data_IF_204057440634
#
_entry.id   IF_204057440634
#
_cell.length_a   1.000
_cell.length_b   1.000
_cell.length_c   1.000
_cell.angle_alpha   90.00
_cell.angle_beta   90.00
_cell.angle_gamma   90.00
#
_symmetry.space_group_name_H-M   'P 1'
#
loop_
_entity.id
_entity.type
_entity.pdbx_description
1 polymer ?
#
# COMPACT_ATOMS: atom_id res chain seq x y z
N UNK A 1 8.22 -18.52 3.77
CA UNK A 1 8.36 -16.93 3.75
C UNK A 1 10.15 -17.36 3.13
N UNK A 2 10.87 -17.11 2.15
CA UNK A 2 12.00 -16.68 1.65
C UNK A 2 12.63 -15.53 2.68
N UNK A 3 13.82 -15.22 3.63
CA UNK A 3 14.36 -14.00 4.41
C UNK A 3 15.88 -13.90 3.41
N UNK A 4 15.81 -13.25 2.29
CA UNK A 4 16.88 -13.20 1.14
C UNK A 4 18.02 -12.51 2.81
N UNK A 5 19.27 -12.65 2.10
CA UNK A 5 20.23 -11.96 3.54
C UNK A 5 19.69 -10.38 3.41
N UNK A 6 20.09 -9.21 4.09
CA UNK A 6 19.88 -8.47 4.44
C UNK A 6 18.20 -7.86 4.98
N UNK A 7 17.47 -8.89 5.54
CA UNK A 7 16.29 -8.03 5.67
C UNK A 7 14.89 -8.19 5.26
N UNK A 8 15.25 -8.82 3.50
CA UNK A 8 14.14 -8.32 2.35
C UNK A 8 12.91 -9.11 3.00
N UNK A 9 11.78 -9.08 2.70
CA UNK A 9 11.05 -10.18 2.77
C UNK A 9 10.80 -10.15 0.84
N UNK A 10 10.70 -11.14 0.62
CA UNK A 10 10.58 -11.32 -1.12
C UNK A 10 9.51 -12.88 -1.00
N UNK A 11 8.81 -12.59 -1.59
CA UNK A 11 7.66 -13.86 -1.32
C UNK A 11 7.37 -13.50 -3.06
N UNK A 12 7.48 -15.24 -3.49
CA UNK A 12 7.57 -15.40 -4.72
C UNK A 12 5.88 -15.82 -4.98
N UNK A 13 5.70 -15.91 -6.20
CA UNK A 13 3.92 -15.58 -6.22
C UNK A 13 3.26 -16.90 -6.13
N UNK A 14 3.93 -18.10 -6.43
CA UNK A 14 3.20 -19.30 -5.84
C UNK A 14 3.36 -19.14 -4.62
N UNK A 15 3.96 -18.70 -3.76
CA UNK A 15 3.80 -18.58 -1.97
C UNK A 15 2.74 -17.60 -1.53
N UNK A 16 2.62 -16.74 -2.26
CA UNK A 16 2.16 -15.52 -1.51
C UNK A 16 0.56 -15.72 -1.14
N UNK A 17 -0.19 -16.27 -1.27
CA UNK A 17 -1.33 -16.73 -1.42
C UNK A 17 -1.79 -17.97 0.53
N UNK A 18 -0.38 -18.97 0.30
CA UNK A 18 -0.11 -19.40 1.67
C UNK A 18 0.40 -18.08 2.57
N UNK A 19 1.36 -17.75 2.10
CA UNK A 19 1.82 -16.30 3.15
C UNK A 19 0.38 -15.75 3.79
N UNK A 20 -0.76 -15.28 3.00
CA UNK A 20 -1.74 -14.50 3.72
C UNK A 20 -2.34 -15.01 4.44
N UNK A 21 -2.67 -16.36 4.14
CA UNK A 21 -3.51 -17.82 5.01
C UNK A 21 -2.88 -17.95 6.04
N UNK A 22 -1.50 -17.93 6.48
CA UNK A 22 -0.69 -17.88 7.33
C UNK A 22 -0.81 -16.76 8.67
N UNK A 23 -0.60 -15.60 7.77
CA UNK A 23 -0.47 -14.54 8.09
C UNK A 23 -2.05 -13.69 8.90
N UNK A 24 -2.91 -14.35 8.10
CA UNK A 24 -4.38 -13.75 8.46
C UNK A 24 -4.60 -15.06 9.28
N UNK A 25 -4.13 -15.89 9.85
CA UNK A 25 -4.65 -16.91 10.83
C UNK A 25 -3.91 -16.95 12.27
N UNK A 26 -2.85 -16.05 12.38
CA UNK A 26 -2.00 -15.69 13.45
C UNK A 26 -3.34 -14.11 13.87
N UNK A 27 -3.84 -13.52 12.95
CA UNK A 27 -4.72 -12.19 13.56
C UNK A 27 -6.28 -12.77 13.70
N UNK A 28 -6.74 -14.00 13.27
CA UNK A 28 -7.59 -14.74 12.88
C UNK A 28 -8.23 -15.40 14.15
N UNK A 29 -7.99 -15.16 15.06
CA UNK A 29 -8.93 -15.51 16.16
C UNK A 29 -10.11 -15.92 16.00
N UNK A 30 -10.45 -16.35 15.20
CA UNK A 30 -12.21 -16.50 14.32
C UNK A 30 -11.96 -17.99 14.82
N UNK A 31 -11.09 -18.69 15.01
CA UNK A 31 -11.39 -20.23 15.36
C UNK A 31 -13.04 -20.76 16.33
N UNK A 32 -12.91 -19.64 16.76
CA UNK A 32 -14.61 -19.70 17.41
C UNK A 32 -15.75 -18.91 16.91
N UNK A 33 -16.86 -20.05 16.36
CA UNK A 33 -17.79 -19.56 16.00
C UNK A 33 -17.58 -18.15 16.63
N UNK A 34 -18.57 -16.68 16.06
CA UNK A 34 -18.70 -15.44 16.45
C UNK A 34 -20.08 -15.61 17.82
N UNK A 35 -19.68 -15.32 18.85
CA UNK A 35 -20.95 -15.58 19.84
C UNK A 35 -22.29 -14.50 19.69
N UNK A 36 -23.37 -14.78 18.98
CA UNK A 36 -24.23 -13.94 18.83
C UNK A 36 -24.58 -12.55 19.52
N UNK A 37 -23.27 -12.59 20.67
CA UNK A 37 -22.79 -11.32 21.91
C UNK A 37 -21.83 -11.66 21.68
N UNK A 38 -20.64 -10.70 20.64
CA UNK A 38 -19.33 -10.64 20.53
C UNK A 38 -19.06 -9.20 21.58
N UNK A 39 -18.65 -9.80 22.70
CA UNK A 39 -18.51 -8.53 23.94
C UNK A 39 -17.62 -7.17 23.54
N UNK A 40 -17.54 -6.32 24.68
CA UNK A 40 -16.85 -5.14 24.34
C UNK A 40 -15.69 -5.64 23.82
N UNK A 41 -14.62 -6.53 24.16
CA UNK A 41 -13.63 -6.47 24.27
C UNK A 41 -13.16 -7.26 22.62
N UNK A 42 -14.04 -7.46 22.02
CA UNK A 42 -14.13 -7.80 20.51
C UNK A 42 -13.96 -6.79 19.43
N UNK A 43 -14.75 -5.92 19.91
CA UNK A 43 -14.84 -4.83 19.53
C UNK A 43 -13.70 -3.74 19.51
N UNK A 44 -12.88 -3.60 21.20
CA UNK A 44 -11.89 -2.39 21.65
C UNK A 44 -10.79 -3.55 20.23
N UNK A 45 -10.32 -5.13 20.16
CA UNK A 45 -9.25 -5.31 19.16
C UNK A 45 -9.20 -4.93 17.77
N UNK A 46 -10.45 -4.90 17.22
CA UNK A 46 -11.03 -4.60 15.88
C UNK A 46 -10.98 -3.07 16.04
N UNK A 47 -11.03 -2.36 17.15
CA UNK A 47 -10.70 -0.83 16.97
C UNK A 47 -9.53 -0.75 16.64
N UNK A 48 -8.45 -1.22 17.54
CA UNK A 48 -7.33 -0.76 17.97
C UNK A 48 -6.16 -1.31 16.65
N UNK A 49 -5.98 -1.83 15.78
CA UNK A 49 -6.22 -2.23 14.83
C UNK A 49 -6.19 -1.14 13.89
N UNK A 50 -7.49 -0.86 13.52
CA UNK A 50 -8.29 0.02 12.60
C UNK A 50 -7.45 2.06 12.81
N UNK A 51 -7.01 1.43 14.25
CA UNK A 51 -6.75 2.78 14.78
C UNK A 51 -5.17 2.94 14.34
N UNK A 52 -4.54 1.75 14.61
CA UNK A 52 -2.98 1.37 13.89
C UNK A 52 -2.76 2.13 12.63
N UNK A 53 -4.12 1.38 11.76
CA UNK A 53 -3.69 1.82 10.17
C UNK A 53 -3.78 3.41 9.90
N UNK A 54 -5.29 3.85 11.01
CA UNK A 54 -5.28 5.21 10.61
C UNK A 54 -3.94 5.94 10.77
N UNK A 55 -3.11 5.95 11.79
CA UNK A 55 -2.32 6.05 12.59
C UNK A 55 -1.11 6.25 11.58
N UNK A 56 -0.63 5.06 10.90
CA UNK A 56 0.42 5.02 9.76
C UNK A 56 -0.13 6.08 8.10
N UNK A 57 -0.91 5.54 8.36
CA UNK A 57 -1.39 7.02 7.25
C UNK A 57 -1.09 8.28 7.45
N UNK A 58 -1.86 8.69 8.54
CA UNK A 58 -1.37 10.11 8.77
C UNK A 58 0.39 10.08 9.08
N UNK A 59 0.52 8.77 9.33
CA UNK A 59 2.46 9.24 9.69
C UNK A 59 3.01 9.10 8.00
N UNK A 60 2.59 8.38 7.08
CA UNK A 60 3.09 9.13 6.03
C UNK A 60 2.82 9.82 5.25
N UNK A 61 1.25 10.55 5.68
CA UNK A 61 0.90 12.21 4.98
C UNK A 61 2.45 13.21 5.71
N UNK A 62 2.46 13.41 7.15
CA UNK A 62 3.23 13.97 7.86
C UNK A 62 4.52 13.74 7.60
N UNK A 63 5.61 12.80 7.01
CA UNK A 63 7.20 12.46 6.29
C UNK A 63 6.16 12.68 5.14
N UNK A 64 5.43 13.46 4.29
CA UNK A 64 5.24 13.28 3.08
C UNK A 64 6.51 13.81 2.21
N UNK A 65 7.01 14.74 2.29
CA UNK A 65 8.53 15.25 1.86
C UNK A 65 9.35 14.66 1.90
N UNK A 66 9.78 13.36 2.87
CA UNK A 66 11.01 12.82 3.40
C UNK A 66 10.61 11.39 2.20
N UNK A 67 9.54 11.05 2.37
CA UNK A 67 9.08 9.81 1.12
C UNK A 67 9.56 10.42 -0.61
N UNK A 68 8.74 11.94 -0.73
CA UNK A 68 9.19 12.31 -1.95
C UNK A 68 10.37 11.77 -2.80
N UNK A 69 11.23 12.81 -1.57
CA UNK A 69 12.69 12.62 -2.11
C UNK A 69 13.60 11.57 -1.94
N UNK A 70 12.65 10.60 -0.95
CA UNK A 70 13.41 8.59 -1.07
C UNK A 70 13.19 8.53 -2.12
N UNK A 71 11.84 8.19 -2.92
CA UNK A 71 11.56 7.69 -4.06
C UNK A 71 11.99 8.48 -4.97
N UNK A 72 12.27 9.77 -5.34
CA UNK A 72 12.69 10.45 -6.32
C UNK A 72 14.50 9.76 -6.78
N UNK A 73 15.07 9.50 -5.47
CA UNK A 73 16.36 8.71 -5.21
C UNK A 73 16.06 7.61 -6.41
N UNK A 74 15.12 6.99 -5.55
CA UNK A 74 14.84 5.54 -6.30
C UNK A 74 14.45 5.08 -7.85
N UNK A 75 13.43 6.13 -7.94
CA UNK A 75 12.65 6.21 -9.34
C UNK A 75 13.49 7.48 -10.50
N UNK A 76 14.60 8.35 -10.34
CA UNK A 76 14.48 9.14 -10.88
C UNK A 76 13.61 10.01 -11.30
N UNK A 77 12.25 10.48 -10.59
CA UNK A 77 11.51 10.93 -11.19
C UNK A 77 11.02 12.10 -9.96
N UNK A 78 11.15 13.25 -9.92
CA UNK A 78 10.85 14.29 -8.82
C UNK A 78 9.52 14.72 -8.78
N UNK A 79 8.70 13.88 -8.13
CA UNK A 79 7.50 13.58 -7.43
C UNK A 79 6.82 15.00 -7.92
N UNK A 80 7.55 16.31 -7.03
CA UNK A 80 6.71 17.18 -6.89
C UNK A 80 6.49 18.22 -8.35
N UNK A 81 7.62 18.21 -9.04
CA UNK A 81 7.29 18.37 -10.55
C UNK A 81 6.33 17.45 -11.38
N UNK A 82 6.64 16.39 -11.02
CA UNK A 82 5.31 15.30 -11.76
C UNK A 82 3.78 15.74 -11.49
N UNK A 83 3.77 16.14 -10.14
CA UNK A 83 2.39 16.14 -9.56
C UNK A 83 1.90 17.43 -10.07
N UNK A 84 2.63 18.38 -9.75
CA UNK A 84 2.73 20.10 -10.56
C UNK A 84 1.89 19.93 -12.35
N UNK A 85 2.68 19.26 -13.05
CA UNK A 85 2.44 18.80 -14.85
C UNK A 85 1.63 18.39 -14.70
N UNK A 86 1.03 17.11 -13.65
CA UNK A 86 -0.57 16.76 -14.00
C UNK A 86 -1.65 17.22 -13.25
N UNK A 87 -1.28 18.29 -12.86
CA UNK A 87 -2.52 19.05 -12.01
C UNK A 87 -3.09 18.56 -10.45
N UNK A 88 -2.03 18.06 -9.87
CA UNK A 88 -2.50 17.52 -8.74
C UNK A 88 -2.40 18.12 -7.94
N UNK A 89 -3.13 19.48 -7.27
CA UNK A 89 -2.61 20.70 -6.70
C UNK A 89 -3.34 20.25 -5.48
N UNK A 90 -4.35 19.69 -5.38
CA UNK A 90 -4.76 19.45 -4.06
C UNK A 90 -4.43 18.71 -2.66
N UNK A 91 -4.19 19.37 -1.36
CA UNK A 91 -3.92 18.93 -0.42
C UNK A 91 -4.00 17.33 0.05
N UNK A 92 -5.26 17.38 -0.86
CA UNK A 92 -5.92 15.29 0.12
C UNK A 92 -5.40 14.57 -1.02
N UNK A 93 -5.76 15.33 -2.37
CA UNK A 93 -5.22 14.56 -3.26
C UNK A 93 -3.90 13.83 -3.56
N UNK A 94 -2.66 14.98 -2.98
CA UNK A 94 -1.60 14.46 -2.51
C UNK A 94 -1.16 14.01 -1.34
N UNK A 95 -2.32 14.11 0.02
CA UNK A 95 -1.52 12.83 0.81
C UNK A 95 -2.22 11.79 0.56
N UNK A 96 -3.78 11.22 -0.30
CA UNK A 96 -3.97 10.05 -0.32
C UNK A 96 -2.90 9.21 -1.81
N UNK A 97 -2.55 10.55 -2.33
CA UNK A 97 -1.90 9.82 -3.65
C UNK A 97 -0.05 9.12 -3.07
N UNK A 98 0.54 9.69 -2.11
CA UNK A 98 1.46 9.73 -1.07
C UNK A 98 1.36 8.17 -0.11
N UNK A 99 0.09 7.83 0.25
CA UNK A 99 -0.16 6.85 0.92
C UNK A 99 -0.41 5.49 -0.39
N UNK A 100 -0.71 5.24 -1.50
CA UNK A 100 -1.55 4.93 -2.61
C UNK A 100 0.13 4.34 -3.03
N UNK A 101 1.11 5.40 -3.07
CA UNK A 101 2.83 5.06 -4.11
C UNK A 101 3.36 4.22 -2.98
N UNK A 102 3.49 4.26 -1.59
CA UNK A 102 3.96 3.87 -0.34
C UNK A 102 3.21 2.12 -0.49
N UNK A 103 1.73 2.09 -0.55
CA UNK A 103 1.45 0.87 -0.88
C UNK A 103 2.03 -0.10 -1.71
N UNK A 104 1.63 0.87 -3.54
CA UNK A 104 2.46 0.44 -4.36
C UNK A 104 3.87 0.07 -4.47
N UNK A 105 4.86 1.04 -3.98
CA UNK A 105 6.09 0.18 -3.50
C UNK A 105 6.73 -1.00 -2.25
N UNK A 106 5.69 -0.76 -1.95
CA UNK A 106 5.10 -2.36 -1.02
C UNK A 106 4.85 -3.64 -1.50
N UNK A 107 4.05 -3.44 -2.05
CA UNK A 107 3.47 -4.31 -3.05
C UNK A 107 4.89 -5.07 -4.06
N UNK A 108 5.17 -3.93 -5.05
CA UNK A 108 6.44 -4.00 -5.79
C UNK A 108 7.71 -4.77 -5.00
N UNK A 109 7.84 -4.43 -3.79
CA UNK A 109 9.16 -5.10 -3.06
C UNK A 109 8.86 -6.29 -2.59
N UNK A 110 7.46 -6.56 -2.04
CA UNK A 110 7.36 -8.14 -1.25
C UNK A 110 7.16 -9.09 -2.13
N UNK A 111 6.31 -8.60 -3.79
CA UNK A 111 6.38 -9.57 -4.38
C UNK A 111 6.18 -8.79 -5.91
N UNK A 112 7.68 -9.24 -6.27
CA UNK A 112 8.01 -8.37 -7.07
C UNK A 112 7.64 -9.20 -8.23
N UNK A 113 7.44 -8.74 -9.78
CA UNK A 113 6.87 -9.61 -10.60
C UNK A 113 8.11 -10.50 -11.34
N UNK A 114 8.71 -10.60 -11.16
CA UNK A 114 9.81 -11.64 -11.40
C UNK A 114 10.92 -11.75 -10.54
N UNK A 115 10.78 -12.81 -9.49
CA UNK A 115 11.99 -13.14 -8.46
C UNK A 115 13.32 -13.37 -8.80
N UNK A 116 13.71 -13.67 -9.86
CA UNK A 116 14.86 -14.29 -10.41
C UNK A 116 15.53 -13.37 -11.48
N UNK A 117 15.45 -11.95 -11.40
CA UNK A 117 15.80 -11.39 -12.19
C UNK A 117 16.59 -9.76 -11.07
N UNK A 118 18.03 -10.03 -11.00
CA UNK A 118 18.15 -8.75 -10.31
C UNK A 118 18.01 -7.26 -10.82
N UNK A 119 17.81 -7.32 -11.84
CA UNK A 119 17.35 -5.91 -12.76
C UNK A 119 15.83 -5.37 -12.29
N UNK A 120 14.96 -6.18 -11.33
CA UNK A 120 13.39 -5.44 -10.51
C UNK A 120 14.13 -4.11 -9.28
N UNK A 121 15.40 -3.89 -9.21
CA UNK A 121 15.93 -3.32 -8.47
C UNK A 121 16.38 -1.85 -9.08
N UNK A 122 16.08 -1.94 -10.30
CA UNK A 122 16.67 -1.02 -11.33
C UNK A 122 15.63 0.51 -11.11
N UNK A 123 16.19 1.47 -11.12
CA UNK A 123 15.72 2.94 -11.14
C UNK A 123 14.38 3.04 -12.43
N UNK A 124 14.62 2.04 -13.69
CA UNK A 124 13.65 2.06 -14.50
C UNK A 124 12.74 1.67 -14.24
N UNK A 125 12.72 0.20 -13.53
CA UNK A 125 11.68 -0.74 -13.16
C UNK A 125 10.30 0.25 -12.50
N UNK A 126 11.30 1.03 -10.99
CA UNK A 126 10.55 1.66 -10.20
C UNK A 126 9.89 2.99 -10.83
N UNK A 127 10.53 3.85 -11.73
CA UNK A 127 10.15 5.02 -12.46
C UNK A 127 9.21 4.49 -13.56
N UNK A 128 8.45 3.20 -14.20
CA UNK A 128 7.59 3.09 -14.92
C UNK A 128 6.92 2.27 -13.87
N UNK A 129 6.82 1.80 -13.15
CA UNK A 129 5.71 1.22 -11.76
C UNK A 129 5.16 3.14 -11.07
N UNK A 130 5.58 3.92 -11.09
CA UNK A 130 5.28 5.14 -10.44
C UNK A 130 4.48 5.71 -11.29
N UNK A 131 5.11 5.88 -12.47
CA UNK A 131 4.44 6.59 -13.82
C UNK A 131 3.05 5.94 -14.14
N UNK A 132 3.22 4.68 -13.97
CA UNK A 132 1.51 3.93 -14.47
C UNK A 132 0.65 4.07 -13.53
N UNK A 133 1.16 4.23 -11.80
CA UNK A 133 0.76 4.16 -10.81
C UNK A 133 -0.17 6.01 -10.37
N UNK A 134 0.63 6.78 -11.27
CA UNK A 134 0.25 8.21 -10.65
C UNK A 134 -0.75 8.51 -11.54
N UNK A 135 -0.88 8.07 -13.20
CA UNK A 135 -1.43 8.24 -14.47
C UNK A 135 -2.92 7.17 -13.91
N UNK A 136 -2.97 6.40 -13.43
CA UNK A 136 -4.40 5.98 -12.59
C UNK A 136 -4.80 6.35 -11.12
N UNK A 137 -3.69 7.04 -10.48
CA UNK A 137 -4.39 8.01 -9.49
C UNK A 137 -5.37 9.49 -10.06
N UNK A 138 -4.44 9.54 -11.33
CA UNK A 138 -5.26 10.76 -11.91
C UNK A 138 -6.57 10.51 -12.48
N UNK A 139 -6.98 9.31 -12.98
CA UNK A 139 -7.75 8.51 -13.73
C UNK A 139 -9.00 8.01 -12.49
N UNK A 140 -8.79 8.11 -10.97
CA UNK A 140 -9.40 8.05 -10.13
C UNK A 140 -9.98 9.33 -9.77
N UNK A 141 -9.16 10.09 -9.57
CA UNK A 141 -9.29 11.33 -8.83
C UNK A 141 -10.33 11.89 -9.95
N UNK A 142 -10.40 11.82 -11.27
CA UNK A 142 -11.10 12.48 -11.77
C UNK A 142 -12.53 12.23 -11.82
N UNK A 143 -12.82 10.89 -11.18
CA UNK A 143 -14.02 9.96 -11.51
C UNK A 143 -14.11 10.28 -9.38
N UNK A 144 -13.27 10.81 -9.07
CA UNK A 144 -14.16 10.50 -7.46
C UNK A 144 -13.54 12.30 -6.71
N UNK A 145 -13.46 13.29 -7.70
CA UNK A 145 -12.89 14.49 -7.23
C UNK A 145 -13.93 14.97 -6.15
N UNK A 146 -15.72 15.31 -6.25
CA UNK A 146 -15.98 15.48 -5.34
C UNK A 146 -15.76 14.84 -3.98
N UNK A 147 -15.79 13.77 -3.74
CA UNK A 147 -15.39 12.61 -2.53
C UNK A 147 -13.90 13.08 -1.86
N UNK A 148 -12.87 13.05 -2.68
CA UNK A 148 -11.46 13.45 -2.61
C UNK A 148 -11.29 14.65 -1.86
N UNK A 149 -11.89 16.35 -2.52
CA UNK A 149 -11.96 17.13 -1.77
C UNK A 149 -13.09 17.59 -0.52
N UNK A 150 -13.69 16.65 -0.03
CA UNK A 150 -14.65 16.38 1.14
C UNK A 150 -13.54 16.50 2.04
N UNK A 151 -12.98 17.25 2.85
CA UNK A 151 -12.48 16.98 4.35
C UNK A 151 -13.00 16.03 5.00
N UNK A 152 -14.39 16.31 5.55
CA UNK A 152 -15.08 16.14 6.48
C UNK A 152 -15.29 13.92 5.71
N UNK A 153 -15.26 13.78 4.19
CA UNK A 153 -15.32 12.40 3.67
C UNK A 153 -13.97 11.84 3.98
N UNK A 154 -13.26 12.49 3.70
CA UNK A 154 -11.45 12.19 3.66
C UNK A 154 -11.26 11.15 4.22
N UNK A 155 -10.88 11.81 5.76
CA UNK A 155 -10.13 11.61 6.92
C UNK A 155 -10.85 10.08 7.21
N UNK A 156 -12.07 10.17 7.88
CA UNK A 156 -13.04 9.05 8.04
C UNK A 156 -12.77 7.84 6.78
N UNK A 157 -12.80 7.87 6.01
CA UNK A 157 -12.72 6.91 4.76
C UNK A 157 -11.67 7.02 3.85
N UNK A 158 -10.77 7.45 4.69
CA UNK A 158 -8.97 7.28 3.77
C UNK A 158 -8.44 5.81 3.35
N UNK A 159 -8.97 5.15 4.29
CA UNK A 159 -8.59 3.55 4.30
C UNK A 159 -9.80 3.06 3.20
N UNK A 160 -10.71 2.86 2.85
CA UNK A 160 -11.05 2.71 2.23
C UNK A 160 -11.02 3.06 0.66
N UNK A 161 -10.55 4.46 0.41
CA UNK A 161 -10.32 5.09 -1.03
C UNK A 161 -9.08 4.54 -1.17
N UNK A 162 -8.04 4.69 -0.43
CA UNK A 162 -6.68 3.89 -0.70
C UNK A 162 -6.92 2.26 -1.46
N UNK A 163 -7.70 1.81 -0.70
CA UNK A 163 -7.81 0.31 -0.94
C UNK A 163 -8.73 0.35 -2.20
N UNK A 164 -9.87 1.38 -2.57
CA UNK A 164 -10.26 0.77 -3.80
C UNK A 164 -9.06 1.53 -5.18
N UNK A 165 -8.70 2.46 -4.36
CA UNK A 165 -7.83 3.14 -5.51
C UNK A 165 -6.53 2.12 -6.16
N UNK A 166 -5.76 1.42 -5.15
CA UNK A 166 -5.27 -0.13 -5.04
C UNK A 166 -5.74 -1.06 -6.01
N UNK A 167 -7.20 -1.43 -5.73
CA UNK A 167 -7.84 -2.52 -6.67
C UNK A 167 -8.34 -1.57 -7.81
N UNK A 168 -8.17 -0.15 -8.02
CA UNK A 168 -8.21 0.20 -10.02
C UNK A 168 -7.32 -0.04 -10.43
N UNK A 169 -5.85 0.33 -9.96
CA UNK A 169 -4.94 0.11 -10.34
C UNK A 169 -4.25 -1.35 -10.46
N UNK A 170 -4.75 -2.22 -9.80
CA UNK A 170 -4.51 -3.59 -9.69
C UNK A 170 -4.93 -4.37 -11.20
N UNK A 171 -6.27 -3.73 -11.64
CA UNK A 171 -6.39 -3.96 -12.85
C UNK A 171 -5.75 -3.51 -13.80
N UNK A 172 -4.72 -3.42 -13.80
CA UNK A 172 -3.93 -2.60 -15.16
C UNK A 172 -3.58 -4.16 -15.55
N UNK A 173 -3.30 -3.82 -17.15
CA UNK A 173 -3.05 -5.22 -17.81
C UNK A 173 -1.31 -5.42 -17.47
N UNK A 174 -0.76 -4.91 -16.60
CA UNK A 174 1.22 -4.59 -16.09
C UNK A 174 0.91 -5.94 -15.11
N UNK A 175 -0.04 -5.12 -14.33
CA UNK A 175 -0.60 -6.17 -12.91
C UNK A 175 -1.39 -7.71 -12.93
N UNK A 176 -1.35 -8.38 -14.27
CA UNK A 176 -1.96 -9.65 -13.95
C UNK A 176 -1.41 -10.74 -13.26
N UNK A 177 -0.35 -10.49 -12.47
CA UNK A 177 0.05 -11.87 -11.84
C UNK A 177 -0.68 -11.07 -10.41
N UNK A 178 -0.48 -9.93 -10.47
CA UNK A 178 -0.96 -9.67 -8.58
C UNK A 178 -2.49 -9.58 -8.78
N UNK A 179 -2.93 -9.10 -9.98
CA UNK A 179 -4.29 -9.07 -9.68
C UNK A 179 -5.08 -10.79 -9.38
N UNK A 180 -4.68 -11.64 -9.68
CA UNK A 180 -4.38 -12.90 -9.41
C UNK A 180 -4.39 -13.38 -8.24
N UNK A 181 -3.84 -12.68 -7.41
CA UNK A 181 -3.54 -12.71 -6.06
C UNK A 181 -4.68 -12.19 -5.82
N UNK A 182 -5.14 -10.62 -5.93
CA UNK A 182 -5.95 -9.40 -5.60
C UNK A 182 -7.16 -9.60 -5.51
N UNK A 183 -7.56 -10.68 -6.48
CA UNK A 183 -9.00 -11.19 -6.64
C UNK A 183 -9.37 -12.45 -6.31
N UNK A 184 -10.35 -12.95 -6.11
CA UNK A 184 -10.66 -14.61 -6.60
C UNK A 184 -11.19 -15.13 -8.26
N UNK A 185 -11.39 -16.03 -7.99
CA UNK A 185 -12.12 -16.94 -9.18
C UNK A 185 -13.35 -15.97 -9.71
N UNK A 186 -13.98 -15.78 -8.54
CA UNK A 186 -14.93 -14.99 -9.12
C UNK A 186 -14.84 -13.22 -9.71
N UNK A 187 -13.86 -12.60 -9.48
CA UNK A 187 -13.39 -11.55 -9.74
C UNK A 187 -13.88 -10.80 -8.71
N UNK A 188 -14.47 -11.14 -7.25
CA UNK A 188 -14.56 -10.70 -5.88
C UNK A 188 -13.05 -10.29 -5.11
N UNK A 189 -12.74 -9.06 -4.62
CA UNK A 189 -11.62 -8.91 -3.61
C UNK A 189 -11.36 -9.67 -2.83
N UNK A 190 -10.08 -10.17 -3.30
CA UNK A 190 -9.15 -10.89 -1.91
C UNK A 190 -9.10 -10.31 -0.65
N UNK A 191 -9.54 -10.49 0.45
CA UNK A 191 -9.98 -9.88 1.33
C UNK A 191 -8.50 -10.02 2.21
N UNK A 192 -7.96 -11.64 2.19
CA UNK A 192 -6.69 -11.88 2.70
C UNK A 192 -5.48 -10.76 2.09
N UNK A 193 -5.05 -10.81 0.63
CA UNK A 193 -4.29 -9.75 0.41
C UNK A 193 -4.52 -8.42 1.08
N UNK A 194 -5.71 -7.90 0.96
CA UNK A 194 -5.72 -6.36 1.70
C UNK A 194 -5.40 -6.79 3.61
N UNK A 195 -5.62 -7.65 4.01
CA UNK A 195 -5.37 -7.69 5.17
C UNK A 195 -3.79 -8.22 5.50
N UNK A 196 -3.17 -8.83 4.49
CA UNK A 196 -1.72 -9.21 4.60
C UNK A 196 -0.96 -7.63 4.58
N UNK A 197 -1.00 -7.24 4.10
CA UNK A 197 -0.61 -5.76 3.21
C UNK A 197 -0.92 -5.01 4.10
N UNK A 198 -2.18 -4.69 4.88
CA UNK A 198 -2.31 -3.73 5.95
C UNK A 198 -1.52 -4.58 7.39
N UNK A 199 -1.12 -5.60 7.40
CA UNK A 199 -0.38 -5.92 8.18
C UNK A 199 1.03 -5.80 8.67
N UNK A 200 1.55 -5.70 7.12
CA UNK A 200 2.74 -5.37 6.80
C UNK A 200 2.98 -3.74 7.40
N UNK A 201 1.94 -3.04 7.00
CA UNK A 201 2.19 -1.51 6.90
C UNK A 201 1.90 -1.09 8.41
N UNK A 202 0.91 -1.85 9.20
CA UNK A 202 0.71 -0.95 10.57
C UNK A 202 1.96 -1.62 11.32
N UNK A 203 2.75 -2.74 10.63
CA UNK A 203 3.81 -2.81 11.70
C UNK A 203 5.23 -2.53 10.94
N UNK A 204 5.18 -1.88 9.89
CA UNK A 204 6.59 -0.87 9.20
C UNK A 204 6.47 -0.03 9.36
N UNK A 205 5.48 0.61 9.11
CA UNK A 205 5.46 2.25 8.50
C UNK A 205 5.99 3.16 9.90
N UNK A 206 6.00 3.26 10.85
CA UNK A 206 6.47 3.87 12.01
C UNK A 206 7.95 3.59 11.70
N UNK A 207 8.56 2.32 11.38
CA UNK A 207 10.26 2.49 11.36
C UNK A 207 10.95 2.58 10.39
N UNK A 208 9.52 2.75 9.41
CA UNK A 208 10.34 2.93 7.88
C UNK A 208 10.11 4.50 7.65
N UNK A 209 9.46 5.40 8.36
CA UNK A 209 9.59 6.45 8.56
C UNK A 209 10.51 6.93 9.06
N UNK A 210 11.13 6.60 10.22
CA UNK A 210 12.15 6.94 11.09
C UNK A 210 13.31 6.95 9.84
N UNK A 211 14.00 5.57 9.16
CA UNK A 211 14.42 5.32 8.46
C UNK A 211 14.62 6.24 6.94
N UNK A 212 13.59 6.53 6.39
CA UNK A 212 13.46 7.38 5.49
C UNK A 212 14.32 9.00 5.44
N UNK A 213 13.63 9.49 7.36
CA UNK A 213 14.25 10.50 7.56
C UNK A 213 15.52 10.75 8.35
N UNK A 214 16.06 9.72 8.84
CA UNK A 214 17.59 9.90 9.27
C UNK A 214 18.31 9.07 9.20
N UNK A 215 17.55 8.10 8.57
CA UNK A 215 18.67 6.67 7.62
C UNK A 215 19.69 7.57 7.38
N UNK A 216 20.94 6.26 7.03
CA UNK A 216 22.21 6.59 6.90
C UNK A 216 22.09 7.30 5.39
N UNK A 217 21.70 8.87 4.97
CA UNK A 217 21.62 9.04 3.33
C UNK A 217 22.26 7.81 2.64
N UNK A 218 21.79 7.27 1.50
CA UNK A 218 22.56 6.52 0.17
C UNK A 218 22.33 7.42 -0.98
N UNK A 219 23.77 8.10 -0.33
CA UNK A 219 24.64 8.18 -1.56
C UNK A 219 25.29 6.97 -2.34
#
# INVERSE_FOLDING_TARGET
MQIEGGGKIVLKMDKAPKAFDELASIYDTRKDPQPYNAGPEYTQHASFFRNLIRKGFKEVWFNQEDWFNFWANRTGINLKDELKDRGILSTNSQRLLAVFLYFVDMIDTIIPPNPTNQSFSSIQHKNTLFKIAILRFQAFEKNNSSRILSQIHFHGNLPAFVWDLLYFWLKDPGNLALKELAYNPNGLRNSMFKKFFNAVFKFSCTKLNLRVKYGPNMS
#
